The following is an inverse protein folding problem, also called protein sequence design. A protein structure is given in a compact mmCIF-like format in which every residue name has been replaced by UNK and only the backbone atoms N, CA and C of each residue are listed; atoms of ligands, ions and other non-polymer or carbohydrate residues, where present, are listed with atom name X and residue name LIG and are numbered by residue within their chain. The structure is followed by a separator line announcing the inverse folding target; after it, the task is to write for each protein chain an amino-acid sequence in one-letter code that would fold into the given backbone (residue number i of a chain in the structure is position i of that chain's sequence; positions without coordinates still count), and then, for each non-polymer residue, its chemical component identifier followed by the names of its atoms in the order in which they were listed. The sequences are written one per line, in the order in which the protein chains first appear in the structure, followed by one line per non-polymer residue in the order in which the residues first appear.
data_IF_842199688796
#
_entry.id   IF_842199688796
#
_cell.length_a   1.000
_cell.length_b   1.000
_cell.length_c   1.000
_cell.angle_alpha   90.00
_cell.angle_beta   90.00
_cell.angle_gamma   90.00
#
_symmetry.space_group_name_H-M   'P 1'
#
loop_
_entity.id
_entity.type
_entity.pdbx_description
1 polymer ?
#
# COMPACT_ATOMS: atom_id res chain seq x y z
N UNK A 1 20.99 32.10 18.09
CA UNK A 1 21.03 33.07 18.84
C UNK A 1 22.40 33.79 18.52
N UNK A 2 23.36 33.02 18.46
CA UNK A 2 24.89 33.52 17.98
C UNK A 2 25.21 34.59 16.90
N UNK A 3 24.65 34.37 16.15
CA UNK A 3 24.75 35.15 14.30
C UNK A 3 24.19 36.85 14.61
N UNK A 4 23.01 36.64 15.87
CA UNK A 4 22.59 38.27 15.73
C UNK A 4 23.27 39.24 17.14
N UNK A 5 24.33 38.53 17.85
CA UNK A 5 25.46 38.96 18.76
C UNK A 5 25.81 40.47 18.14
N UNK A 6 26.69 39.94 17.62
CA UNK A 6 27.84 40.90 17.25
C UNK A 6 27.48 41.95 16.29
N UNK A 7 26.30 42.45 15.54
CA UNK A 7 25.85 43.78 14.91
C UNK A 7 25.20 44.66 15.96
N UNK A 8 24.30 43.61 17.32
CA UNK A 8 23.75 44.57 17.89
C UNK A 8 24.84 45.13 19.13
N UNK A 9 26.42 44.85 19.51
CA UNK A 9 26.78 45.24 20.01
C UNK A 9 27.96 46.03 20.16
N UNK A 10 28.10 45.98 18.58
CA UNK A 10 28.84 47.12 17.93
C UNK A 10 28.13 48.52 17.80
N UNK A 11 26.96 48.47 17.38
CA UNK A 11 26.07 49.36 17.74
C UNK A 11 25.74 49.80 19.01
N UNK A 12 25.73 49.07 20.26
CA UNK A 12 25.84 49.76 21.31
C UNK A 12 26.80 50.48 21.78
N UNK A 13 28.22 49.99 21.37
CA UNK A 13 29.68 50.50 21.61
C UNK A 13 29.49 51.37 21.26
N UNK A 14 28.77 52.28 20.05
CA UNK A 14 28.95 53.52 18.85
C UNK A 14 27.97 54.41 20.04
N UNK A 15 26.82 53.69 20.11
CA UNK A 15 25.54 55.24 21.12
C UNK A 15 26.48 55.59 22.05
N UNK A 16 26.84 54.09 23.57
CA UNK A 16 27.67 54.48 24.39
C UNK A 16 28.70 55.61 24.20
N UNK A 17 29.66 55.26 23.50
CA UNK A 17 30.83 56.08 22.92
C UNK A 17 29.79 57.91 22.54
N UNK A 18 29.43 57.80 21.29
CA UNK A 18 28.67 58.99 20.95
C UNK A 18 28.04 59.58 22.37
N UNK A 19 26.79 59.36 23.28
CA UNK A 19 26.68 59.84 24.38
C UNK A 19 27.83 60.36 25.15
N UNK A 20 28.71 59.74 25.77
CA UNK A 20 29.95 59.58 26.52
C UNK A 20 30.88 61.16 25.59
N UNK A 21 31.12 61.61 24.58
CA UNK A 21 31.58 62.67 23.89
C UNK A 21 30.16 63.71 23.52
N UNK A 22 29.22 63.58 23.68
CA UNK A 22 28.41 64.85 23.63
C UNK A 22 27.92 65.21 24.65
N UNK A 23 28.22 63.99 26.34
CA UNK A 23 28.14 65.15 27.78
C UNK A 23 30.01 65.76 27.97
N UNK A 24 30.43 65.53 27.10
CA UNK A 24 32.16 65.94 27.62
C UNK A 24 32.84 65.10 28.40
N UNK A 25 32.21 63.83 28.95
CA UNK A 25 32.96 62.63 29.66
C UNK A 25 34.54 62.51 29.14
N UNK A 26 35.40 63.14 30.00
CA UNK A 26 36.50 62.94 29.57
C UNK A 26 37.28 62.41 31.14
N UNK A 27 38.63 62.48 31.13
CA UNK A 27 39.16 62.29 32.23
C UNK A 27 39.20 62.69 33.24
N UNK A 28 38.52 64.09 33.41
CA UNK A 28 38.29 64.76 34.94
C UNK A 28 36.82 64.26 35.72
N UNK A 29 35.79 63.90 34.62
CA UNK A 29 34.29 63.21 34.65
C UNK A 29 34.50 61.87 35.25
N UNK A 30 35.78 61.01 34.94
CA UNK A 30 36.02 60.16 35.61
C UNK A 30 36.40 59.53 36.52
N UNK A 31 37.34 60.55 36.93
CA UNK A 31 38.26 60.96 38.02
C UNK A 31 37.12 61.33 39.21
N UNK A 32 35.98 62.18 38.91
CA UNK A 32 35.06 62.49 39.57
C UNK A 32 33.69 61.22 40.19
N UNK A 33 33.39 60.37 39.07
CA UNK A 33 33.06 59.15 39.48
C UNK A 33 33.71 58.56 40.40
N UNK A 34 34.99 58.01 39.96
CA UNK A 34 35.98 57.04 40.49
C UNK A 34 35.87 57.33 41.97
N UNK A 35 36.31 58.31 42.68
CA UNK A 35 36.10 59.31 43.83
C UNK A 35 34.57 58.38 44.96
N UNK A 36 33.82 58.02 44.14
CA UNK A 36 32.71 57.38 44.69
C UNK A 36 32.42 56.01 44.77
N UNK A 37 33.18 55.22 44.07
CA UNK A 37 33.31 53.86 44.30
C UNK A 37 33.17 53.18 45.46
N UNK A 38 34.23 53.50 46.36
CA UNK A 38 34.08 53.41 48.21
C UNK A 38 32.80 53.06 49.04
N UNK A 39 31.95 54.34 48.35
CA UNK A 39 30.29 54.72 48.74
C UNK A 39 29.63 53.46 48.18
N UNK A 40 29.73 53.55 46.64
CA UNK A 40 28.82 52.33 46.15
C UNK A 40 28.89 50.98 46.48
N UNK A 41 30.38 50.69 46.80
CA UNK A 41 31.01 49.39 47.43
C UNK A 41 29.97 49.25 48.78
N UNK A 42 29.70 50.32 49.41
CA UNK A 42 29.15 49.99 50.53
C UNK A 42 27.48 49.89 50.97
N UNK A 43 26.91 50.57 49.72
CA UNK A 43 25.61 50.97 49.48
C UNK A 43 24.78 49.43 48.60
N UNK A 44 25.35 49.13 47.54
CA UNK A 44 25.10 48.81 46.21
C UNK A 44 24.10 47.38 46.64
N UNK A 45 24.81 46.73 47.53
CA UNK A 45 24.64 45.15 47.34
C UNK A 45 23.33 45.13 48.29
N UNK A 46 22.48 46.37 49.33
CA UNK A 46 21.77 46.38 50.12
C UNK A 46 20.41 46.76 49.33
N UNK A 47 20.93 48.57 48.53
CA UNK A 47 20.20 48.95 47.13
C UNK A 47 19.10 47.62 46.67
N UNK A 48 20.81 46.98 45.80
CA UNK A 48 19.85 45.84 45.44
C UNK A 48 19.22 44.79 45.59
N UNK A 49 19.63 44.27 46.88
CA UNK A 49 18.79 43.50 47.61
C UNK A 49 17.26 43.84 47.47
N UNK A 50 16.99 44.94 47.93
CA UNK A 50 16.06 45.89 48.57
C UNK A 50 15.18 45.95 47.04
N UNK A 51 15.59 46.62 45.85
CA UNK A 51 15.05 46.45 44.79
C UNK A 51 14.25 45.28 44.36
N UNK A 52 15.08 44.44 44.09
CA UNK A 52 14.33 43.17 43.70
C UNK A 52 13.70 42.66 44.84
N UNK A 53 13.66 42.56 45.99
CA UNK A 53 12.53 42.06 47.39
C UNK A 53 11.26 43.02 46.84
N UNK A 54 11.25 44.22 46.41
CA UNK A 54 9.76 45.01 46.02
C UNK A 54 9.55 44.35 44.91
N UNK A 55 10.51 44.51 43.66
CA UNK A 55 9.74 43.69 42.54
C UNK A 55 8.82 42.68 42.89
N UNK A 56 9.75 41.41 43.69
CA UNK A 56 9.66 39.98 44.20
C UNK A 56 7.59 40.61 44.80
N UNK A 57 7.42 41.46 45.24
CA UNK A 57 6.33 41.72 45.88
C UNK A 57 5.28 42.05 44.87
N UNK A 58 5.52 42.47 44.17
CA UNK A 58 4.76 42.89 42.78
C UNK A 58 4.13 42.47 41.67
N UNK A 59 5.09 41.00 41.48
CA UNK A 59 4.99 39.96 40.83
C UNK A 59 5.03 38.36 41.60
N UNK A 60 4.25 38.03 42.31
CA UNK A 60 4.16 36.83 43.15
C UNK A 60 4.09 35.54 41.96
N UNK A 61 4.07 35.36 41.11
CA UNK A 61 4.01 34.66 40.30
C UNK A 61 5.14 34.54 39.34
N UNK A 62 6.53 34.97 39.75
CA UNK A 62 7.37 34.58 39.29
C UNK A 62 8.53 33.96 40.21
N UNK A 63 7.99 33.66 41.53
CA UNK A 63 8.90 32.99 41.99
C UNK A 63 9.53 31.67 41.97
N UNK A 64 8.41 31.13 41.68
CA UNK A 64 9.02 29.26 41.47
C UNK A 64 9.82 28.70 40.46
N UNK A 65 9.58 29.27 39.43
CA UNK A 65 10.32 29.26 37.71
C UNK A 65 12.03 29.66 38.09
N UNK A 66 12.14 30.13 39.00
CA UNK A 66 13.54 31.44 38.59
C UNK A 66 14.40 31.74 39.58
N UNK A 67 14.07 30.66 40.60
CA UNK A 67 14.67 31.22 42.26
C UNK A 67 16.42 30.93 41.95
N UNK A 68 17.22 30.06 40.92
CA UNK A 68 18.45 29.74 40.70
C UNK A 68 18.80 30.81 40.26
N UNK A 69 18.21 31.47 38.90
CA UNK A 69 18.83 32.77 38.15
C UNK A 69 18.55 33.93 38.83
N UNK A 70 17.70 34.27 40.09
CA UNK A 70 17.87 35.51 40.61
C UNK A 70 18.97 35.40 41.53
N UNK A 71 20.05 34.39 42.05
CA UNK A 71 21.35 34.41 43.04
C UNK A 71 21.95 35.33 41.73
N UNK A 72 22.06 34.80 40.44
CA UNK A 72 22.91 35.03 39.47
C UNK A 72 22.41 37.10 39.10
N UNK A 73 21.54 37.00 39.30
CA UNK A 73 20.92 38.48 39.06
C UNK A 73 20.93 39.52 39.99
N UNK A 74 21.56 39.12 41.53
CA UNK A 74 21.85 40.36 42.18
C UNK A 74 23.41 40.20 42.47
N UNK A 75 23.71 39.34 41.90
CA UNK A 75 25.33 39.60 41.93
C UNK A 75 25.96 40.05 40.48
N UNK A 76 25.27 40.06 39.11
CA UNK A 76 25.32 40.47 37.91
C UNK A 76 25.13 41.88 38.33
N UNK A 77 24.13 42.32 38.79
CA UNK A 77 23.80 43.61 38.80
C UNK A 77 24.47 44.35 40.17
N UNK A 78 24.86 43.96 41.61
CA UNK A 78 26.24 44.49 41.99
C UNK A 78 27.25 45.26 41.13
N UNK A 79 27.62 43.89 40.50
CA UNK A 79 28.74 44.01 39.96
C UNK A 79 28.77 44.78 38.17
N UNK A 80 27.51 44.94 37.86
CA UNK A 80 27.37 46.23 36.97
C UNK A 80 27.47 47.72 37.85
N UNK A 81 26.37 48.08 38.44
CA UNK A 81 26.41 49.50 39.22
C UNK A 81 28.50 49.35 39.62
N UNK A 82 28.86 48.33 40.46
CA UNK A 82 30.19 48.86 40.77
C UNK A 82 31.17 49.16 39.42
N UNK A 83 30.84 48.66 38.13
CA UNK A 83 31.66 48.85 36.84
C UNK A 83 31.20 50.04 36.35
N UNK A 84 29.54 50.64 36.42
CA UNK A 84 29.80 51.84 35.75
C UNK A 84 30.73 53.33 36.76
N UNK A 85 30.91 52.90 38.39
CA UNK A 85 31.54 53.67 38.80
C UNK A 85 33.18 54.00 38.78
N UNK A 86 33.99 52.45 37.77
CA UNK A 86 35.05 52.63 37.27
C UNK A 86 35.01 53.74 36.20
N UNK A 87 33.98 54.14 35.87
CA UNK A 87 34.01 55.05 34.32
C UNK A 87 35.02 54.76 33.05
N UNK A 88 35.01 53.79 33.04
CA UNK A 88 35.96 53.42 31.93
C UNK A 88 34.92 52.92 30.53
N UNK A 89 33.99 52.38 30.80
CA UNK A 89 32.69 52.01 29.92
C UNK A 89 33.23 51.59 28.53
N UNK A 90 33.88 50.22 28.83
CA UNK A 90 35.19 49.38 27.73
C UNK A 90 33.87 48.38 27.62
N UNK A 91 34.71 47.25 26.69
CA UNK A 91 34.09 46.39 26.40
C UNK A 91 33.67 45.14 27.85
N UNK A 92 34.25 45.18 29.40
CA UNK A 92 33.80 44.79 30.13
C UNK A 92 32.20 45.32 30.31
N UNK A 93 32.24 46.41 30.34
CA UNK A 93 30.89 47.44 30.44
C UNK A 93 29.41 46.64 29.27
N UNK A 94 29.99 46.50 27.97
CA UNK A 94 29.26 46.45 27.03
C UNK A 94 29.37 44.68 27.57
N UNK A 95 29.62 43.67 27.80
CA UNK A 95 29.47 42.48 28.07
C UNK A 95 28.85 42.72 29.25
N UNK A 96 28.80 43.34 30.75
CA UNK A 96 27.68 43.53 31.77
C UNK A 96 26.60 43.80 31.84
N UNK A 97 26.63 44.86 30.67
CA UNK A 97 25.19 44.89 30.51
C UNK A 97 24.15 44.31 29.41
N UNK A 98 25.30 43.31 28.87
CA UNK A 98 24.51 42.71 27.61
C UNK A 98 23.94 41.76 28.59
N UNK A 99 24.50 40.84 29.99
CA UNK A 99 24.23 39.70 30.28
C UNK A 99 23.28 40.28 31.28
N UNK A 100 23.24 41.27 32.29
CA UNK A 100 22.01 41.83 32.75
C UNK A 100 20.95 41.74 32.60
N UNK A 101 21.09 42.42 30.92
CA UNK A 101 19.74 42.46 30.40
C UNK A 101 18.77 41.46 29.78
N UNK A 102 19.64 40.60 29.57
CA UNK A 102 19.57 38.90 29.26
C UNK A 102 18.99 38.70 30.00
N UNK A 103 19.61 38.32 31.75
CA UNK A 103 19.04 37.72 32.37
C UNK A 103 18.00 38.47 33.19
N UNK A 104 17.47 39.92 32.71
CA UNK A 104 16.06 40.96 33.27
C UNK A 104 15.17 40.28 32.48
N UNK A 105 15.38 39.94 31.17
CA UNK A 105 14.64 39.70 30.48
C UNK A 105 13.87 37.92 31.12
N UNK A 106 15.34 37.18 31.02
CA UNK A 106 14.51 35.93 31.81
C UNK A 106 13.93 35.32 32.44
N UNK A 107 13.94 36.77 33.95
CA UNK A 107 13.30 36.46 34.60
C UNK A 107 12.02 38.10 34.64
N UNK A 108 11.99 38.08 33.56
CA UNK A 108 10.72 39.32 33.18
C UNK A 108 10.52 40.71 33.99
N UNK A 109 11.63 40.83 34.34
CA UNK A 109 11.49 41.92 35.46
C UNK A 109 11.48 43.38 34.47
N UNK A 110 12.46 43.24 33.61
CA UNK A 110 12.69 44.03 32.76
C UNK A 110 13.49 45.41 33.31
N UNK A 111 13.90 46.57 32.20
CA UNK A 111 14.56 47.66 32.64
C UNK A 111 14.25 48.54 33.77
N UNK A 112 12.84 48.18 34.58
CA UNK A 112 11.98 48.99 35.80
C UNK A 112 13.05 49.16 36.90
N UNK A 113 13.61 47.50 37.11
CA UNK A 113 14.67 47.49 38.40
C UNK A 113 15.44 48.51 38.03
N UNK A 114 16.19 48.62 37.24
CA UNK A 114 17.28 49.45 36.72
C UNK A 114 16.94 50.72 37.23
N UNK A 115 15.89 51.59 36.54
CA UNK A 115 15.37 52.97 37.01
C UNK A 115 15.49 52.87 38.85
N UNK A 116 15.01 51.97 39.51
CA UNK A 116 15.01 52.13 40.88
C UNK A 116 16.31 51.82 41.69
N UNK A 117 16.84 51.21 41.15
CA UNK A 117 18.30 50.58 41.81
C UNK A 117 19.10 52.31 41.66
N UNK A 118 19.16 53.14 40.29
CA UNK A 118 20.08 53.94 40.28
C UNK A 118 19.14 54.82 40.65
N UNK A 119 17.85 55.22 41.11
CA UNK A 119 17.46 56.48 41.61
C UNK A 119 17.65 56.50 43.29
N UNK A 120 18.26 54.79 43.54
CA UNK A 120 18.14 54.47 45.13
C UNK A 120 19.59 54.98 45.60
N UNK A 121 20.52 54.62 44.40
CA UNK A 121 22.03 54.53 44.25
C UNK A 121 22.55 56.22 44.36
N UNK A 122 21.54 56.87 43.44
CA UNK A 122 22.29 58.16 43.34
C UNK A 122 21.25 59.02 44.97
N UNK A 123 20.65 58.75 45.44
CA UNK A 123 19.90 59.29 46.31
C UNK A 123 20.76 59.14 47.81
N UNK A 124 21.24 57.49 47.86
CA UNK A 124 22.11 57.34 48.65
C UNK A 124 23.56 57.97 48.67
N UNK A 125 23.95 58.57 47.71
CA UNK A 125 25.10 59.58 47.39
C UNK A 125 24.97 60.80 47.60
N UNK A 126 23.40 61.10 47.16
CA UNK A 126 22.91 62.53 47.93
C UNK A 126 23.31 63.07 49.14
N UNK A 127 22.56 62.44 49.71
CA UNK A 127 21.86 62.21 51.48
C UNK A 127 22.76 61.70 52.55
N UNK A 128 24.16 61.15 52.26
CA UNK A 128 25.53 61.26 52.91
C UNK A 128 26.22 61.92 52.19
N UNK A 129 26.85 63.35 52.24
CA UNK A 129 27.96 63.82 51.77
C UNK A 129 28.86 63.64 52.65
N UNK A 130 30.25 63.24 51.88
CA UNK A 130 31.67 63.68 52.33
C UNK A 130 31.80 64.69 53.51
N UNK A 131 32.30 64.20 54.17
CA UNK A 131 32.81 65.62 55.20
C UNK A 131 33.73 66.81 54.12
N UNK A 132 34.00 65.94 52.97
CA UNK A 132 34.82 66.62 51.94
C UNK A 132 33.75 68.04 50.95
N UNK A 133 32.52 67.53 50.86
CA UNK A 133 31.80 67.65 50.38
C UNK A 133 31.24 69.49 50.90
N UNK A 134 31.39 68.89 52.08
CA UNK A 134 30.69 70.28 53.31
C UNK A 134 31.73 71.43 52.87
N UNK A 135 33.05 71.35 52.44
CA UNK A 135 33.45 72.21 52.29
C UNK A 135 33.58 72.74 50.66
N UNK A 136 33.23 72.28 49.61
CA UNK A 136 33.12 72.51 48.47
C UNK A 136 31.20 72.06 47.72
N UNK A 137 30.51 72.81 48.09
CA UNK A 137 29.08 72.55 47.30
C UNK A 137 29.21 72.76 46.19
N UNK A 138 30.16 73.67 45.26
CA UNK A 138 29.56 73.71 43.89
C UNK A 138 30.76 72.51 43.32
N UNK A 139 31.80 72.03 43.79
CA UNK A 139 32.16 70.69 43.26
C UNK A 139 30.63 69.62 43.58
N UNK A 140 30.61 69.11 44.64
CA UNK A 140 29.84 68.54 44.77
C UNK A 140 28.17 68.12 43.69
N UNK A 141 27.87 69.71 43.59
CA UNK A 141 26.61 69.41 42.73
C UNK A 141 27.01 69.04 41.14
N UNK A 142 28.28 69.53 40.66
CA UNK A 142 28.62 69.09 39.88
C UNK A 142 29.44 67.52 39.52
N UNK A 143 29.52 66.72 40.61
CA UNK A 143 29.63 65.40 40.61
C UNK A 143 28.31 64.65 40.76
N UNK A 144 27.00 65.55 41.10
CA UNK A 144 25.70 64.89 41.00
C UNK A 144 25.35 64.40 39.75
N UNK A 145 25.75 65.91 38.77
CA UNK A 145 25.51 66.07 37.61
C UNK A 145 26.03 64.94 36.57
N UNK A 146 27.25 64.41 37.34
CA UNK A 146 27.84 63.76 36.30
C UNK A 146 27.24 62.37 36.34
N UNK A 147 27.08 62.32 37.80
CA UNK A 147 26.69 60.56 38.57
C UNK A 147 25.25 60.50 37.81
N UNK A 148 24.30 61.38 37.65
CA UNK A 148 23.03 61.56 37.20
C UNK A 148 23.32 61.41 35.83
N UNK A 149 24.02 61.95 34.62
CA UNK A 149 23.74 61.44 33.49
C UNK A 149 24.52 60.41 33.13
N UNK A 150 25.12 59.73 33.91
CA UNK A 150 26.33 58.63 33.77
C UNK A 150 24.78 56.85 34.19
N UNK A 151 23.79 57.30 35.17
CA UNK A 151 23.46 56.25 35.04
C UNK A 151 22.12 56.51 34.42
N UNK A 152 21.70 57.38 34.24
CA UNK A 152 20.79 58.08 32.69
C UNK A 152 21.13 57.07 31.44
N UNK A 153 21.86 57.56 31.09
CA UNK A 153 23.10 56.82 29.93
C UNK A 153 22.95 55.22 30.06
N UNK A 154 23.61 54.63 31.15
CA UNK A 154 23.00 53.48 31.33
C UNK A 154 21.75 52.56 31.12
N UNK A 155 20.86 53.49 31.31
CA UNK A 155 18.88 53.18 31.67
C UNK A 155 18.74 53.41 30.28
N UNK A 156 18.88 54.31 29.26
CA UNK A 156 18.82 54.33 28.35
C UNK A 156 19.21 53.42 27.29
N UNK A 157 20.78 53.08 27.40
CA UNK A 157 21.46 52.16 26.86
C UNK A 157 20.91 50.78 26.75
N UNK A 158 20.09 50.55 28.14
CA UNK A 158 19.57 49.58 28.71
C UNK A 158 18.47 48.71 28.11
N UNK A 159 17.41 49.54 27.54
CA UNK A 159 16.00 50.07 26.73
C UNK A 159 16.66 50.12 25.75
N UNK A 160 17.69 50.94 24.94
CA UNK A 160 17.64 50.55 23.68
C UNK A 160 17.78 48.68 23.31
N UNK A 161 18.53 48.23 23.93
CA UNK A 161 19.35 47.10 24.11
C UNK A 161 18.10 46.26 23.92
N UNK A 162 17.12 46.13 24.95
CA UNK A 162 15.77 45.29 25.40
C UNK A 162 14.69 45.91 24.12
N UNK A 163 14.99 46.65 23.47
CA UNK A 163 13.84 46.87 22.11
C UNK A 163 14.78 45.94 20.76
N UNK A 164 15.86 45.85 21.03
CA UNK A 164 16.35 45.61 19.88
C UNK A 164 17.01 44.00 19.50
N UNK A 165 16.54 43.52 21.13
CA UNK A 165 16.28 42.10 21.54
C UNK A 165 15.34 41.72 20.99
N UNK A 166 13.82 42.41 21.72
CA UNK A 166 12.54 42.19 21.30
C UNK A 166 12.18 41.84 19.70
N UNK A 167 12.92 43.39 18.59
CA UNK A 167 13.10 43.20 17.04
C UNK A 167 13.39 41.83 16.48
N UNK A 168 14.41 41.57 17.46
CA UNK A 168 14.99 40.67 17.03
C UNK A 168 14.46 38.65 16.71
N UNK A 169 13.76 38.93 18.20
CA UNK A 169 12.94 37.82 18.22
C UNK A 169 11.73 37.98 17.64
N UNK A 170 10.99 39.16 17.45
CA UNK A 170 10.29 39.27 16.50
C UNK A 170 10.00 38.51 15.12
N UNK A 171 11.21 39.07 14.41
CA UNK A 171 11.52 38.88 13.31
C UNK A 171 12.15 37.60 13.20
N UNK A 172 13.16 36.33 13.69
CA UNK A 172 13.32 35.21 13.93
C UNK A 172 11.70 34.30 13.60
N UNK A 173 10.89 34.82 14.65
CA UNK A 173 9.54 34.15 14.83
C UNK A 173 8.73 34.29 13.51
N UNK A 174 9.19 35.45 12.75
CA UNK A 174 8.21 35.71 11.52
C UNK A 174 9.06 34.72 10.36
N UNK A 175 10.65 34.98 10.58
CA UNK A 175 10.97 33.94 9.75
C UNK A 175 10.88 32.58 9.76
N UNK A 176 10.74 31.96 10.79
CA UNK A 176 10.35 30.75 11.25
C UNK A 176 8.68 30.24 10.79
N UNK A 177 7.55 30.88 10.76
CA UNK A 177 6.18 30.97 10.05
C UNK A 177 6.57 31.04 8.89
N UNK A 178 7.53 32.09 8.08
CA UNK A 178 7.13 32.02 6.73
C UNK A 178 7.58 30.87 6.34
N UNK A 179 9.08 30.20 6.86
CA UNK A 179 9.64 28.88 6.35
C UNK A 179 8.59 27.94 6.59
N UNK A 180 7.98 27.84 7.67
CA UNK A 180 6.67 26.71 7.82
C UNK A 180 5.66 26.79 6.98
N UNK A 181 5.29 27.94 6.46
CA UNK A 181 4.13 27.81 5.62
C UNK A 181 4.57 27.69 4.48
N UNK A 182 5.43 27.95 3.78
CA UNK A 182 5.89 27.75 2.37
C UNK A 182 6.60 26.09 2.38
N UNK A 183 6.82 25.50 3.30
CA UNK A 183 7.20 24.19 3.85
C UNK A 183 5.73 23.17 3.53
N UNK A 184 4.66 24.00 4.33
CA UNK A 184 3.09 23.09 4.43
C UNK A 184 2.76 23.40 2.99
N UNK A 185 2.60 24.55 2.10
CA UNK A 185 2.41 24.83 0.77
C UNK A 185 2.62 24.01 0.11
N UNK A 186 4.37 24.00 -0.08
CA UNK A 186 4.38 22.67 -0.79
C UNK A 186 4.34 21.38 -0.86
N UNK A 187 4.07 20.99 0.47
CA UNK A 187 3.93 19.74 1.09
C UNK A 187 2.71 19.29 0.39
N UNK A 188 1.56 19.93 0.41
CA UNK A 188 0.17 20.44 -0.32
C UNK A 188 -0.12 20.44 -1.62
N UNK A 189 1.16 20.97 -2.42
CA UNK A 189 1.07 21.05 -3.85
C UNK A 189 1.61 19.17 -4.51
N UNK A 190 2.56 18.64 -3.68
CA UNK A 190 3.00 17.41 -3.93
C UNK A 190 2.00 16.52 -3.32
N UNK A 191 0.96 16.66 -2.31
CA UNK A 191 0.10 15.87 -1.88
C UNK A 191 -0.98 15.72 -3.36
N UNK A 192 -1.56 16.94 -3.45
CA UNK A 192 -2.31 16.88 -4.54
C UNK A 192 -1.92 16.34 -5.80
N UNK A 193 -0.83 16.16 -6.53
CA UNK A 193 -0.40 16.00 -7.70
C UNK A 193 -0.69 14.40 -7.34
N UNK A 194 0.06 14.22 -6.33
CA UNK A 194 0.03 12.58 -5.91
C UNK A 194 -1.46 12.08 -5.88
N UNK A 195 -2.35 12.60 -5.42
CA UNK A 195 -3.70 11.99 -5.47
C UNK A 195 -4.52 12.12 -6.62
N UNK A 196 -3.79 13.35 -7.43
CA UNK A 196 -4.50 13.43 -8.81
C UNK A 196 -4.21 12.22 -9.70
N UNK A 197 -3.00 11.57 -9.47
CA UNK A 197 -2.25 10.40 -10.34
C UNK A 197 -2.70 8.93 -10.20
N UNK A 198 -3.18 9.13 -8.79
CA UNK A 198 -3.57 8.08 -8.25
C UNK A 198 -5.42 8.26 -8.68
N UNK A 199 -5.72 8.72 -8.69
CA UNK A 199 -6.93 9.01 -9.07
C UNK A 199 -7.49 8.50 -10.44
N UNK A 200 -6.22 8.90 -11.21
CA UNK A 200 -5.99 8.75 -12.98
C UNK A 200 -5.90 7.32 -13.42
N UNK A 201 -5.00 6.89 -12.61
CA UNK A 201 -4.35 5.53 -12.34
C UNK A 201 -5.54 4.49 -11.96
N UNK A 202 -6.69 4.86 -10.94
CA UNK A 202 -7.55 4.23 -10.06
C UNK A 202 -9.02 4.30 -11.60
N UNK A 203 -9.62 5.25 -12.17
CA UNK A 203 -10.02 5.46 -13.20
C UNK A 203 -9.73 4.04 -14.81
N UNK A 204 -8.20 4.32 -14.77
CA UNK A 204 -7.69 3.27 -15.95
C UNK A 204 -8.14 2.02 -15.32
N UNK A 205 -7.54 1.60 -14.54
CA UNK A 205 -7.41 0.36 -14.24
C UNK A 205 -9.39 0.16 -13.73
N UNK A 206 -10.24 1.01 -13.79
CA UNK A 206 -11.91 0.68 -13.73
C UNK A 206 -12.02 0.52 -15.17
N UNK A 207 -11.75 0.92 -16.12
CA UNK A 207 -12.05 0.97 -17.59
C UNK A 207 -11.46 -0.36 -17.75
N UNK A 208 -10.16 -0.51 -17.85
CA UNK A 208 -9.90 -2.20 -17.93
C UNK A 208 -10.87 -3.09 -17.28
N UNK A 209 -11.06 -2.87 -16.45
CA UNK A 209 -11.70 -4.06 -15.68
C UNK A 209 -13.12 -4.08 -16.05
N UNK A 210 -13.58 -3.15 -16.37
CA UNK A 210 -14.72 -2.90 -17.11
C UNK A 210 -14.89 -3.84 -18.45
N UNK A 211 -13.78 -3.46 -19.19
CA UNK A 211 -13.49 -3.88 -20.41
C UNK A 211 -13.79 -5.77 -20.67
N UNK A 212 -12.92 -5.81 -19.80
CA UNK A 212 -12.54 -7.64 -19.36
C UNK A 212 -13.95 -8.17 -18.51
N UNK A 213 -14.44 -7.32 -18.14
CA UNK A 213 -15.56 -8.14 -17.61
C UNK A 213 -16.41 -8.25 -18.19
N UNK A 214 -16.76 -7.25 -19.93
CA UNK A 214 -17.83 -7.36 -21.15
C UNK A 214 -17.25 -8.47 -21.55
N UNK A 215 -15.82 -8.23 -22.10
CA UNK A 215 -15.87 -9.78 -22.81
C UNK A 215 -16.00 -10.81 -22.27
N UNK A 216 -15.07 -11.25 -20.68
CA UNK A 216 -15.93 -12.25 -20.38
C UNK A 216 -17.29 -12.66 -20.48
N UNK A 217 -18.43 -11.82 -20.15
CA UNK A 217 -19.67 -11.90 -19.76
C UNK A 217 -20.20 -12.86 -22.09
N UNK A 218 -19.71 -12.11 -22.76
CA UNK A 218 -19.24 -12.58 -23.92
C UNK A 218 -18.88 -13.76 -24.23
N UNK A 219 -17.76 -14.18 -23.91
CA UNK A 219 -16.91 -15.30 -23.95
C UNK A 219 -18.25 -16.62 -22.93
N UNK A 220 -18.54 -16.27 -21.93
CA UNK A 220 -19.64 -17.37 -21.47
C UNK A 220 -21.05 -17.73 -21.85
N UNK A 221 -21.29 -16.42 -22.69
CA UNK A 221 -22.13 -16.55 -23.47
C UNK A 221 -22.42 -17.24 -24.92
N UNK A 222 -21.22 -17.43 -25.58
CA UNK A 222 -20.72 -18.69 -26.64
C UNK A 222 -20.45 -19.77 -25.87
N UNK A 223 -19.67 -20.22 -24.25
CA UNK A 223 -19.71 -21.60 -24.02
C UNK A 223 -20.92 -21.83 -23.34
N UNK A 224 -21.85 -21.46 -23.33
CA UNK A 224 -23.15 -21.71 -22.87
C UNK A 224 -24.01 -22.24 -23.92
N UNK A 225 -23.93 -21.67 -24.98
CA UNK A 225 -24.21 -21.75 -26.48
C UNK A 225 -23.52 -23.40 -27.20
N UNK A 226 -22.16 -23.44 -27.06
CA UNK A 226 -21.54 -24.64 -27.20
C UNK A 226 -21.94 -25.96 -26.45
N UNK A 227 -22.40 -25.64 -25.44
CA UNK A 227 -22.88 -26.53 -24.18
C UNK A 227 -24.14 -26.85 -24.91
N UNK A 228 -25.08 -26.44 -25.23
CA UNK A 228 -26.51 -26.36 -25.19
C UNK A 228 -25.96 -27.35 -26.56
N UNK A 229 -25.30 -26.74 -27.68
CA UNK A 229 -25.22 -27.70 -29.01
C UNK A 229 -24.11 -29.20 -28.79
N UNK A 230 -23.62 -29.23 -27.54
CA UNK A 230 -22.95 -30.48 -27.52
C UNK A 230 -24.17 -31.74 -26.62
N UNK A 231 -25.06 -30.65 -25.27
CA UNK A 231 -25.58 -31.72 -25.18
C UNK A 231 -27.30 -32.44 -25.87
N UNK A 232 -27.69 -31.48 -27.21
CA UNK A 232 -28.52 -32.21 -28.28
C UNK A 232 -27.78 -32.70 -29.27
N UNK A 233 -26.38 -32.60 -29.68
CA UNK A 233 -25.35 -33.69 -30.44
C UNK A 233 -25.45 -35.36 -29.22
N UNK A 234 -25.43 -34.99 -28.19
CA UNK A 234 -25.19 -35.85 -27.31
C UNK A 234 -26.53 -37.07 -27.48
N UNK A 235 -27.56 -35.91 -26.97
CA UNK A 235 -28.88 -36.81 -27.28
C UNK A 235 -28.99 -37.38 -29.07
N UNK A 236 -28.76 -36.74 -30.18
CA UNK A 236 -29.04 -37.61 -31.28
C UNK A 236 -27.69 -38.71 -31.40
N UNK A 237 -26.88 -38.86 -30.53
CA UNK A 237 -25.84 -39.91 -30.55
C UNK A 237 -26.47 -40.75 -29.83
N UNK A 238 -26.74 -40.60 -28.32
CA UNK A 238 -27.77 -41.49 -27.93
C UNK A 238 -28.86 -42.31 -28.38
N UNK A 239 -29.78 -41.53 -29.50
CA UNK A 239 -30.94 -41.95 -30.05
C UNK A 239 -30.72 -42.59 -31.26
N UNK A 240 -29.24 -42.70 -32.19
CA UNK A 240 -28.89 -43.43 -33.08
C UNK A 240 -28.01 -44.97 -32.50
N UNK A 241 -27.61 -44.65 -31.24
CA UNK A 241 -26.95 -45.74 -30.52
C UNK A 241 -28.32 -46.80 -30.48
N UNK A 242 -29.30 -46.01 -29.80
CA UNK A 242 -30.98 -47.21 -29.47
C UNK A 242 -31.04 -47.32 -30.47
N UNK A 243 -31.31 -46.56 -32.22
CA UNK A 243 -31.59 -47.65 -32.88
C UNK A 243 -30.74 -48.41 -33.85
N UNK A 244 -29.24 -48.27 -33.75
CA UNK A 244 -28.61 -49.32 -33.91
C UNK A 244 -28.35 -50.46 -33.23
N UNK A 245 -28.87 -50.60 -32.04
CA UNK A 245 -28.95 -51.75 -30.98
C UNK A 245 -30.54 -52.28 -31.44
N UNK A 246 -31.58 -51.85 -31.92
CA UNK A 246 -32.93 -52.46 -32.06
C UNK A 246 -32.23 -53.02 -33.77
N UNK A 247 -31.33 -52.69 -34.59
CA UNK A 247 -31.08 -52.95 -35.65
C UNK A 247 -30.46 -54.16 -35.32
N UNK A 248 -29.19 -54.04 -34.61
CA UNK A 248 -28.32 -55.19 -34.55
C UNK A 248 -29.30 -56.48 -33.81
N UNK A 249 -30.35 -56.85 -32.86
CA UNK A 249 -31.44 -57.42 -32.70
C UNK A 249 -31.87 -58.08 -33.42
N UNK A 250 -32.49 -57.07 -34.83
CA UNK A 250 -33.36 -57.52 -35.88
C UNK A 250 -32.33 -58.39 -36.96
N UNK A 251 -31.00 -57.84 -36.71
CA UNK A 251 -30.05 -58.84 -37.74
C UNK A 251 -29.89 -60.13 -36.81
N UNK A 252 -29.81 -60.32 -35.62
CA UNK A 252 -29.79 -61.64 -35.13
C UNK A 252 -30.96 -62.22 -35.21
N UNK A 253 -32.27 -62.05 -35.25
CA UNK A 253 -33.57 -62.30 -35.57
C UNK A 253 -33.63 -63.45 -37.03
N UNK A 254 -33.45 -62.27 -37.78
CA UNK A 254 -33.13 -62.65 -39.07
C UNK A 254 -32.11 -64.23 -39.34
N UNK A 255 -30.98 -63.79 -38.79
CA UNK A 255 -29.92 -65.06 -38.90
C UNK A 255 -30.40 -66.17 -38.16
N UNK A 256 -30.68 -66.26 -36.93
CA UNK A 256 -31.54 -67.35 -36.56
C UNK A 256 -32.30 -67.96 -37.57
N UNK A 257 -32.88 -66.97 -38.06
CA UNK A 257 -34.37 -67.67 -38.95
C UNK A 257 -34.09 -68.55 -40.13
N UNK A 258 -32.49 -67.92 -41.39
CA UNK A 258 -32.03 -68.34 -41.93
C UNK A 258 -31.05 -69.62 -41.36
N UNK A 259 -30.39 -69.76 -40.42
CA UNK A 259 -30.18 -70.97 -39.69
C UNK A 259 -31.02 -72.04 -39.45
N UNK A 260 -32.32 -71.63 -39.08
CA UNK A 260 -33.66 -72.57 -38.94
C UNK A 260 -34.14 -73.00 -40.52
N UNK A 261 -33.90 -72.34 -41.30
CA UNK A 261 -34.06 -72.44 -43.20
C UNK A 261 -33.47 -73.41 -43.55
N UNK A 262 -32.08 -73.00 -43.37
CA UNK A 262 -30.44 -73.83 -43.67
C UNK A 262 -30.47 -75.62 -43.38
N UNK A 263 -31.44 -74.96 -41.75
CA UNK A 263 -31.39 -76.56 -41.29
C UNK A 263 -32.24 -77.06 -41.76
N UNK A 264 -33.28 -76.42 -41.89
CA UNK A 264 -34.48 -77.68 -43.04
C UNK A 264 -34.38 -77.67 -44.11
N UNK A 265 -33.53 -77.62 -44.90
CA UNK A 265 -33.22 -77.63 -45.93
C UNK A 265 -32.44 -78.85 -46.32
N UNK A 266 -31.53 -78.80 -45.30
CA UNK A 266 -30.50 -79.79 -44.90
C UNK A 266 -31.36 -81.16 -44.89
N UNK A 267 -32.24 -81.43 -43.73
CA UNK A 267 -33.29 -82.16 -43.98
C UNK A 267 -33.90 -82.70 -44.70
N UNK A 268 -34.78 -81.43 -45.40
CA UNK A 268 -35.41 -81.69 -47.00
C UNK A 268 -34.46 -82.64 -48.04
N UNK A 269 -33.26 -82.43 -48.22
CA UNK A 269 -32.01 -82.94 -48.98
C UNK A 269 -31.76 -84.54 -48.36
N UNK A 270 -31.76 -84.71 -47.07
CA UNK A 270 -31.33 -85.79 -46.64
C UNK A 270 -32.90 -86.92 -46.48
N UNK A 271 -34.04 -86.27 -46.64
CA UNK A 271 -35.00 -87.11 -46.94
C UNK A 271 -35.11 -87.20 -48.18
N UNK A 272 -35.29 -86.42 -49.36
CA UNK A 272 -34.88 -86.66 -50.77
C UNK A 272 -34.04 -87.65 -51.04
N UNK A 273 -32.54 -87.89 -50.25
CA UNK A 273 -31.70 -89.08 -50.80
C UNK A 273 -32.17 -90.21 -50.18
N UNK A 274 -32.34 -90.76 -49.02
CA UNK A 274 -33.54 -91.73 -48.67
C UNK A 274 -34.21 -92.12 -49.73
N UNK A 275 -35.57 -91.24 -50.25
CA UNK A 275 -36.40 -91.78 -51.31
C UNK A 275 -35.57 -92.09 -52.68
N UNK A 276 -34.28 -91.74 -53.12
CA UNK A 276 -33.71 -92.01 -54.10
C UNK A 276 -32.92 -93.17 -53.96
N UNK A 277 -32.76 -93.62 -52.51
CA UNK A 277 -32.50 -94.78 -52.09
C UNK A 277 -33.09 -95.98 -52.06
N UNK A 278 -34.44 -95.78 -51.48
CA UNK A 278 -35.67 -96.65 -52.10
C UNK A 278 -36.26 -96.83 -53.13
N UNK A 279 -35.85 -95.97 -54.35
CA UNK A 279 -36.48 -96.31 -56.01
C UNK A 279 -35.35 -96.93 -55.65
N UNK A 280 -34.14 -96.80 -55.95
CA UNK A 280 -32.74 -97.48 -56.57
C UNK A 280 -33.66 -98.99 -55.89
N UNK A 281 -33.74 -99.52 -55.10
CA UNK A 281 -33.92 -100.50 -54.31
C UNK A 281 -34.40 -101.01 -55.09
N UNK A 282 -35.92 -100.54 -54.98
CA UNK A 282 -37.09 -101.21 -55.59
C UNK A 282 -36.91 -100.82 -57.24
N UNK A 283 -36.10 -100.14 -57.87
CA UNK A 283 -35.68 -100.27 -59.52
C UNK A 283 -35.00 -101.55 -59.93
N UNK A 284 -34.38 -101.99 -58.30
CA UNK A 284 -33.60 -103.59 -58.61
C UNK A 284 -33.87 -104.56 -58.32
N UNK A 285 -34.61 -104.46 -57.08
CA UNK A 285 -36.46 -105.49 -57.23
C UNK A 285 -36.94 -105.90 -58.63
N UNK A 286 -37.25 -104.73 -59.29
CA UNK A 286 -37.82 -105.42 -60.67
C UNK A 286 -36.92 -105.39 -61.54
N UNK A 287 -35.97 -104.93 -61.78
CA UNK A 287 -34.63 -105.98 -62.33
C UNK A 287 -34.60 -107.23 -62.03
N UNK A 288 -34.73 -107.46 -61.28
CA UNK A 288 -34.46 -109.53 -60.84
C UNK A 288 -35.99 -109.88 -60.71
N UNK A 289 -36.84 -109.25 -60.96
CA UNK A 289 -38.19 -109.68 -61.36
C UNK A 289 -37.86 -109.81 -63.12
N UNK A 290 -37.62 -108.97 -63.64
CA UNK A 290 -37.28 -109.08 -65.09
C UNK A 290 -36.71 -109.75 -65.60
N UNK A 291 -34.98 -110.53 -64.11
CA UNK A 291 -34.08 -111.13 -64.79
C UNK A 291 -35.12 -112.99 -64.74
N UNK A 292 -35.65 -113.11 -63.67
CA UNK A 292 -36.50 -114.16 -63.43
C UNK A 292 -37.29 -114.70 -64.33
N UNK A 293 -38.22 -113.66 -64.72
CA UNK A 293 -39.16 -113.45 -65.72
C UNK A 293 -38.60 -114.40 -67.27
N UNK A 294 -37.29 -113.09 -67.78
CA UNK A 294 -36.20 -113.84 -68.56
C UNK A 294 -35.59 -115.09 -68.68
N UNK A 295 -35.42 -115.77 -67.33
CA UNK A 295 -35.22 -117.32 -66.83
C UNK A 295 -36.25 -117.93 -66.82
N UNK A 296 -37.89 -117.82 -66.63
CA UNK A 296 -38.34 -118.47 -66.65
C UNK A 296 -38.92 -118.55 -68.62
N UNK A 297 -38.65 -117.84 -69.27
CA UNK A 297 -39.27 -117.78 -70.59
C UNK A 297 -38.13 -118.33 -71.14
N UNK A 298 -37.24 -118.31 -71.04
CA UNK A 298 -35.88 -119.57 -71.37
C UNK A 298 -36.11 -120.64 -70.98
N UNK A 299 -36.47 -120.68 -69.86
CA UNK A 299 -36.86 -122.28 -69.22
C UNK A 299 -38.45 -122.80 -70.10
N UNK A 300 -39.11 -122.26 -70.31
CA UNK A 300 -40.51 -122.12 -71.07
C UNK A 300 -39.99 -122.18 -72.47
N UNK A 301 -39.24 -121.36 -73.22
CA UNK A 301 -38.65 -121.98 -74.61
C UNK A 301 -38.20 -123.23 -74.68
N UNK A 302 -37.41 -123.50 -73.61
CA UNK A 302 -36.20 -124.84 -73.47
C UNK A 302 -37.36 -126.12 -73.57
N UNK A 303 -38.66 -125.66 -72.67
CA UNK A 303 -39.82 -126.75 -72.28
C UNK A 303 -40.22 -126.81 -73.57
N UNK A 304 -40.54 -126.05 -73.98
CA UNK A 304 -41.59 -125.74 -75.61
C UNK A 304 -41.09 -126.40 -76.59
N UNK A 305 -39.58 -125.88 -76.75
CA UNK A 305 -38.33 -127.08 -77.71
C UNK A 305 -38.41 -128.18 -77.37
N UNK A 306 -38.40 -129.13 -76.05
CA UNK A 306 -38.00 -129.86 -75.62
C UNK A 306 -39.70 -131.01 -76.19
N UNK A 307 -41.06 -130.36 -75.96
CA UNK A 307 -42.51 -130.33 -76.05
C UNK A 307 -41.92 -130.34 -77.74
N UNK A 308 -41.68 -130.03 -78.43
CA UNK A 308 -41.24 -129.84 -79.97
C UNK A 308 -40.31 -131.04 -80.46
N UNK A 309 -39.53 -131.76 -80.09
CA UNK A 309 -38.84 -132.15 -80.10
C UNK A 309 -39.83 -133.59 -79.83
N UNK A 310 -40.93 -134.22 -78.79
CA UNK A 310 -41.32 -134.98 -78.36
C UNK A 310 -42.52 -135.29 -79.48
N UNK A 311 -43.58 -133.83 -79.68
CA UNK A 311 -44.17 -133.21 -81.00
C UNK A 311 -44.18 -134.36 -82.09
N UNK A 312 -42.47 -133.51 -82.39
CA UNK A 312 -42.11 -134.19 -83.61
C UNK A 312 -41.63 -135.72 -83.60
N UNK A 313 -41.18 -136.41 -82.24
CA UNK A 313 -41.50 -138.31 -82.28
C UNK A 313 -42.67 -138.53 -81.84
N UNK A 314 -43.78 -138.02 -81.54
CA UNK A 314 -44.65 -138.46 -81.50
C UNK A 314 -46.15 -137.77 -83.21
N UNK A 315 -45.32 -138.25 -84.72
CA UNK A 315 -46.26 -138.07 -85.52
C UNK A 315 -47.42 -138.48 -84.99
N UNK A 316 -48.27 -138.22 -86.14
CA UNK A 316 -48.89 -137.16 -87.32
C UNK A 316 -50.22 -136.89 -87.40
N UNK A 317 -50.53 -136.37 -88.48
CA UNK A 317 -51.30 -134.70 -88.27
C UNK A 317 -52.60 -134.31 -89.08
N UNK A 318 -53.12 -133.55 -88.51
CA UNK A 318 -53.95 -132.11 -89.55
C UNK A 318 -54.78 -131.31 -88.84
N UNK A 319 -55.32 -130.10 -89.25
CA UNK A 319 -54.99 -129.51 -90.67
C UNK A 319 -56.08 -128.43 -90.74
N UNK A 320 -55.29 -126.87 -91.14
CA UNK A 320 -56.09 -125.98 -91.55
C UNK A 320 -56.97 -124.78 -91.19
N UNK A 321 -55.99 -123.73 -90.75
CA UNK A 321 -56.51 -122.89 -91.32
C UNK A 321 -58.14 -122.37 -91.12
N UNK A 322 -58.10 -121.03 -91.73
CA UNK A 322 -57.18 -119.60 -91.77
C UNK A 322 -58.55 -118.31 -91.35
N UNK A 323 -58.04 -117.69 -91.70
CA UNK A 323 -59.05 -116.46 -91.63
C UNK A 323 -59.64 -115.01 -90.56
N UNK A 324 -59.07 -114.03 -90.45
CA UNK A 324 -59.30 -112.96 -90.55
C UNK A 324 -60.44 -111.86 -90.36
N UNK A 325 -60.34 -110.25 -90.38
CA UNK A 325 -59.65 -109.63 -89.42
C UNK A 325 -60.43 -108.57 -88.83
N UNK A 326 -59.23 -107.50 -88.02
CA UNK A 326 -59.57 -106.17 -87.92
C UNK A 326 -60.62 -105.07 -86.97
N UNK A 327 -60.28 -105.15 -86.00
CA UNK A 327 -60.19 -103.51 -85.69
C UNK A 327 -59.21 -103.47 -84.72
#
# INVERSE_FOLDING_TARGET
MAAARGPILTSISEQVARRLRSTGYGEQKRTALRGYRKHVDLVIEGIVAKAFSYGRQIHPGLKDSIAPLNENLYEITEQHFRLIFEGDFDERYHTSMERMCMLERAVKVGTRSRVSIAGALFRAIATKPRLASLLSPSRFARDMEIIENVLVMDINTAITLDHALEAAEARHRRDALDTAAHMLKSRIGTLDSTISGAVEQFVGATDETTSATAFIRTQVLDVTRAAEMMRDRARQTAAATEEMSANIGEIGHRARQSVAIATRAVGDAEAMNHAITQLRESTASIGSVLGLIADIAAQTNLLALNATIEAARAGKPGAASPSLPRR
#
